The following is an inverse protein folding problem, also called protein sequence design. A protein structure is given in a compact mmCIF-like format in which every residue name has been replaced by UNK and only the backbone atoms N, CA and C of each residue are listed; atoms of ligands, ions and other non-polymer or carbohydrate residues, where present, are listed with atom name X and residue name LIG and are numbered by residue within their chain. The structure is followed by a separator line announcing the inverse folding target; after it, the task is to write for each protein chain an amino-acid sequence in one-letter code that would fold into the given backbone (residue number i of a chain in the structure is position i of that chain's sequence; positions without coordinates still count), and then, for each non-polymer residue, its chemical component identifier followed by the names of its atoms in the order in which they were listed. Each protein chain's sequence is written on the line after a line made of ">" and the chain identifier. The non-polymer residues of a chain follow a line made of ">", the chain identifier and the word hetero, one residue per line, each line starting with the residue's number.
data_IF_373760824966
#
_entry.id   IF_373760824966
#
_cell.length_a   1.000
_cell.length_b   1.000
_cell.length_c   1.000
_cell.angle_alpha   90.00
_cell.angle_beta   90.00
_cell.angle_gamma   90.00
#
_symmetry.space_group_name_H-M   'P 1'
#
loop_
_entity.id
_entity.type
_entity.pdbx_description
1 polymer ?
#
# COMPACT_ATOMS: atom_id res chain seq x y z
N UNK A 1 32.82 -19.86 -6.80
CA UNK A 1 31.82 -19.13 -7.64
C UNK A 1 31.91 -18.71 -8.94
N UNK A 2 31.43 -18.69 -10.60
CA UNK A 2 32.10 -17.74 -11.42
C UNK A 2 31.22 -16.70 -11.21
N UNK A 3 32.04 -15.35 -11.00
CA UNK A 3 32.12 -14.13 -10.90
C UNK A 3 31.51 -13.55 -12.69
N UNK A 4 30.27 -13.31 -13.30
CA UNK A 4 29.80 -12.92 -14.53
C UNK A 4 29.87 -11.37 -14.47
N UNK A 5 31.10 -10.98 -15.37
CA UNK A 5 30.97 -9.37 -14.79
C UNK A 5 30.90 -9.34 -16.46
N UNK A 6 30.30 -8.13 -17.18
CA UNK A 6 29.95 -7.22 -18.17
C UNK A 6 30.16 -5.66 -18.40
N UNK A 7 30.82 -5.55 -19.48
CA UNK A 7 31.18 -4.74 -19.82
C UNK A 7 30.03 -3.55 -19.79
N UNK A 8 30.48 -2.43 -19.14
CA UNK A 8 29.41 -1.36 -19.28
C UNK A 8 28.63 -0.72 -18.12
N UNK A 9 29.17 -1.42 -16.89
CA UNK A 9 27.79 -1.11 -16.21
C UNK A 9 28.17 0.15 -15.46
N UNK A 10 27.40 0.94 -14.95
CA UNK A 10 27.13 2.28 -14.59
C UNK A 10 27.76 1.91 -12.92
N UNK A 11 28.37 2.39 -12.51
CA UNK A 11 28.82 1.81 -11.18
C UNK A 11 27.93 3.52 -10.17
N UNK A 12 26.78 3.31 -9.67
CA UNK A 12 26.48 4.29 -9.29
C UNK A 12 26.80 4.39 -7.40
N UNK A 13 27.18 5.44 -7.26
CA UNK A 13 27.70 5.73 -5.96
C UNK A 13 26.49 5.63 -5.09
N UNK A 14 26.45 4.96 -4.00
CA UNK A 14 25.06 4.62 -3.35
C UNK A 14 24.54 5.99 -2.56
N UNK A 15 25.34 6.71 -2.19
CA UNK A 15 25.53 7.25 -0.96
C UNK A 15 25.35 7.51 0.38
N UNK A 16 24.92 5.87 0.85
CA UNK A 16 24.80 5.07 2.02
C UNK A 16 25.39 5.21 3.50
N UNK A 17 27.10 5.78 2.97
CA UNK A 17 27.42 6.08 3.98
C UNK A 17 26.84 6.86 5.00
N UNK A 18 25.72 7.81 4.79
CA UNK A 18 25.19 8.67 6.05
C UNK A 18 24.58 7.72 6.80
N UNK A 19 23.91 6.79 5.93
CA UNK A 19 22.20 5.84 6.49
C UNK A 19 22.53 4.57 7.29
N UNK A 20 23.68 3.63 6.70
CA UNK A 20 24.37 2.60 6.87
C UNK A 20 23.86 2.48 8.49
N UNK A 21 24.46 3.01 9.67
CA UNK A 21 24.65 2.67 11.08
C UNK A 21 23.80 3.68 11.41
N UNK A 22 22.80 4.04 10.80
CA UNK A 22 21.45 4.36 11.77
C UNK A 22 20.14 2.90 11.76
N UNK A 23 19.54 3.56 13.37
CA UNK A 23 18.88 2.34 13.37
C UNK A 23 17.55 2.69 12.21
N UNK A 24 16.97 1.33 12.58
CA UNK A 24 15.55 1.53 11.94
C UNK A 24 14.24 2.22 12.61
N UNK A 25 14.12 3.17 11.76
CA UNK A 25 13.12 4.55 12.66
C UNK A 25 11.48 4.06 12.26
N UNK A 26 10.90 3.72 13.63
CA UNK A 26 9.24 3.58 12.95
C UNK A 26 8.92 4.72 13.25
N UNK A 27 7.91 4.84 11.87
CA UNK A 27 6.98 6.23 11.45
C UNK A 27 6.06 5.96 11.81
N UNK A 28 4.94 6.36 12.67
CA UNK A 28 3.64 6.02 13.24
C UNK A 28 2.63 7.06 11.81
N UNK A 29 1.44 6.12 11.14
CA UNK A 29 0.98 6.89 10.25
C UNK A 29 0.17 8.28 10.78
N UNK A 30 0.01 9.39 9.90
CA UNK A 30 -0.78 10.49 9.90
C UNK A 30 -2.18 10.42 10.69
N UNK A 31 -2.85 11.53 11.02
CA UNK A 31 -4.37 11.44 11.08
C UNK A 31 -4.84 10.59 10.23
N UNK A 32 -4.46 11.32 8.89
CA UNK A 32 -5.36 10.99 7.36
C UNK A 32 -4.51 10.50 6.43
N UNK A 33 -5.30 9.48 6.20
CA UNK A 33 -4.59 8.64 4.76
C UNK A 33 -5.05 8.67 3.26
N UNK A 34 -4.53 9.52 2.59
CA UNK A 34 -5.09 9.03 1.18
C UNK A 34 -4.57 7.96 0.58
N UNK A 35 -5.46 7.70 0.02
CA UNK A 35 -5.45 6.38 -1.09
C UNK A 35 -5.48 6.50 -2.42
N UNK A 36 -4.98 7.01 -3.48
CA UNK A 36 -5.23 7.42 -4.97
C UNK A 36 -5.70 6.11 -5.35
N UNK A 37 -6.62 6.44 -6.30
CA UNK A 37 -7.02 5.18 -7.06
C UNK A 37 -6.63 5.99 -8.46
N UNK A 38 -5.34 5.69 -9.10
CA UNK A 38 -4.44 6.10 -9.95
C UNK A 38 -4.84 4.73 -11.51
N UNK A 39 -5.49 3.99 -11.37
CA UNK A 39 -5.45 2.78 -12.63
C UNK A 39 -6.70 2.32 -12.71
N UNK A 40 -7.97 3.62 -12.41
CA UNK A 40 -8.78 3.26 -12.34
C UNK A 40 -10.13 2.40 -11.65
N UNK A 41 -9.33 1.99 -10.61
CA UNK A 41 -9.90 1.24 -9.61
C UNK A 41 -11.55 2.07 -8.95
N UNK A 42 -12.17 1.38 -8.55
CA UNK A 42 -13.77 1.40 -8.35
C UNK A 42 -13.78 1.72 -6.76
N UNK A 43 -14.27 2.37 -6.04
CA UNK A 43 -14.35 2.42 -4.51
C UNK A 43 -15.07 1.04 -3.88
N UNK A 44 -14.86 0.44 -3.16
CA UNK A 44 -15.78 -0.70 -2.65
C UNK A 44 -16.35 -0.51 -0.79
N UNK A 45 -15.99 1.27 -1.10
CA UNK A 45 -16.56 1.79 0.75
C UNK A 45 -17.39 2.66 0.33
N UNK A 46 -18.13 3.16 1.02
CA UNK A 46 -18.56 4.69 1.17
C UNK A 46 -18.31 5.61 2.31
N UNK A 47 -18.25 7.20 2.26
CA UNK A 47 -18.20 7.74 3.30
C UNK A 47 -18.64 7.73 4.67
N UNK A 48 -18.35 7.83 5.49
CA UNK A 48 -18.88 7.63 6.89
C UNK A 48 -18.56 5.67 7.23
N UNK A 49 -18.11 4.99 6.53
CA UNK A 49 -17.50 3.65 6.78
C UNK A 49 -16.74 3.55 7.62
N UNK A 50 -16.82 2.02 8.68
CA UNK A 50 -15.55 1.78 8.97
C UNK A 50 -14.97 0.62 8.73
N UNK A 51 -13.36 1.03 8.28
CA UNK A 51 -12.99 0.16 7.83
C UNK A 51 -11.34 -0.80 8.78
N UNK A 52 -11.42 -1.23 8.17
CA UNK A 52 -9.86 -2.60 9.17
C UNK A 52 -8.45 -1.98 8.55
N UNK A 53 -7.52 -2.14 8.86
CA UNK A 53 -6.33 -2.30 8.58
C UNK A 53 -6.05 -3.82 7.72
N UNK A 54 -5.74 -3.64 6.65
CA UNK A 54 -5.98 -4.90 5.91
C UNK A 54 -7.28 -4.64 4.37
N UNK A 55 -8.56 -4.21 5.27
CA UNK A 55 -9.60 -3.99 4.17
C UNK A 55 -9.38 -3.76 2.67
N UNK A 56 -9.79 -4.67 1.74
CA UNK A 56 -9.49 -4.35 0.42
C UNK A 56 -10.97 -3.32 0.51
N UNK A 57 -10.56 -1.76 -0.04
CA UNK A 57 -10.90 -0.83 0.07
C UNK A 57 -11.50 -0.02 -1.83
N UNK A 58 -10.71 -0.60 -2.59
CA UNK A 58 -10.85 -0.33 -4.12
C UNK A 58 -10.24 -1.17 -4.80
N UNK A 59 -10.43 -1.42 -5.94
CA UNK A 59 -10.20 -2.48 -7.30
C UNK A 59 -10.48 -1.77 -8.62
N UNK A 60 -9.98 -2.35 -9.38
CA UNK A 60 -10.09 -2.46 -10.86
C UNK A 60 -11.28 -3.65 -10.98
N UNK A 61 -11.78 -3.83 -12.20
CA UNK A 61 -13.17 -4.31 -13.05
C UNK A 61 -12.34 -5.66 -12.77
N UNK A 62 -11.03 -5.77 -13.29
CA UNK A 62 -10.46 -7.19 -13.68
C UNK A 62 -9.74 -7.61 -12.05
N UNK A 63 -9.94 -6.70 -11.18
CA UNK A 63 -9.12 -7.24 -10.12
C UNK A 63 -7.31 -7.07 -10.48
N UNK A 64 -6.95 -6.78 -11.28
CA UNK A 64 -5.07 -6.55 -11.63
C UNK A 64 -4.84 -6.00 -10.55
N UNK A 65 -5.83 -4.32 -10.15
CA UNK A 65 -5.42 -3.83 -9.24
C UNK A 65 -6.25 -3.40 -8.01
N UNK A 66 -5.97 -3.50 -6.52
CA UNK A 66 -6.35 -4.02 -5.57
C UNK A 66 -5.35 -2.96 -4.53
N UNK A 67 -6.34 -2.17 -3.70
CA UNK A 67 -6.24 -0.83 -2.72
C UNK A 67 -6.66 -1.46 -1.40
N UNK A 68 -5.58 -1.62 -0.56
CA UNK A 68 -5.96 -2.23 0.94
C UNK A 68 -5.60 -0.53 1.78
N UNK A 69 -6.68 -0.90 2.71
CA UNK A 69 -6.31 -0.13 3.94
C UNK A 69 -4.98 -0.17 4.85
N UNK A 70 -4.36 0.61 5.29
CA UNK A 70 -3.04 0.05 6.09
C UNK A 70 -3.39 0.70 7.30
N UNK A 71 -4.40 1.72 7.64
CA UNK A 71 -5.09 1.68 8.67
C UNK A 71 -6.59 1.27 9.11
N UNK A 72 -6.50 1.14 10.04
CA UNK A 72 -7.93 1.17 10.75
C UNK A 72 -8.69 2.70 11.16
N UNK A 73 -9.84 2.92 10.80
CA UNK A 73 -10.20 4.28 10.90
C UNK A 73 -11.87 4.58 10.09
N UNK A 74 -11.91 5.67 9.60
CA UNK A 74 -13.73 5.68 9.41
C UNK A 74 -13.11 6.47 7.40
N UNK A 75 -13.27 6.08 7.18
CA UNK A 75 -13.69 6.84 5.71
C UNK A 75 -14.39 8.13 5.68
N UNK A 76 -13.48 9.21 5.34
CA UNK A 76 -13.88 10.91 5.39
C UNK A 76 -14.80 10.81 4.60
N UNK A 77 -14.28 10.85 2.87
CA UNK A 77 -14.20 11.36 2.07
C UNK A 77 -13.62 10.48 0.79
N UNK A 78 -14.28 10.58 -1.02
CA UNK A 78 -13.81 9.99 -1.92
C UNK A 78 -13.48 11.05 -2.47
N UNK A 79 -12.40 11.75 -2.31
CA UNK A 79 -12.38 13.50 -3.56
C UNK A 79 -11.60 13.06 -3.99
N UNK A 80 -11.02 14.69 -5.06
CA UNK A 80 -9.90 14.22 -6.27
C UNK A 80 -8.18 14.84 -5.34
N UNK A 81 -7.40 13.80 -5.70
CA UNK A 81 -6.15 14.69 -5.19
C UNK A 81 -5.09 14.70 -6.28
N UNK A 82 -3.82 15.21 -6.19
CA UNK A 82 -2.87 15.36 -7.37
C UNK A 82 -2.14 13.85 -6.94
N UNK A 83 -1.77 13.07 -7.85
CA UNK A 83 -0.77 12.40 -7.38
C UNK A 83 0.68 12.45 -7.55
N UNK A 84 1.66 11.53 -7.28
CA UNK A 84 3.45 12.08 -7.30
C UNK A 84 3.44 12.43 -8.92
N UNK A 85 2.79 11.77 -9.76
CA UNK A 85 3.06 12.10 -11.63
C UNK A 85 2.17 14.11 -11.81
N UNK A 86 1.83 14.34 -10.71
CA UNK A 86 0.84 15.53 -11.19
C UNK A 86 -0.21 15.09 -11.65
N UNK A 87 -0.97 13.99 -11.66
CA UNK A 87 -2.16 13.99 -12.65
C UNK A 87 -3.08 14.27 -11.18
N UNK A 88 -4.30 14.29 -11.80
CA UNK A 88 -5.21 14.27 -10.26
C UNK A 88 -6.23 13.07 -10.93
N UNK A 89 -6.47 11.69 -9.57
CA UNK A 89 -7.51 11.20 -9.51
C UNK A 89 -8.15 11.36 -8.45
N UNK A 90 -9.02 10.11 -8.32
CA UNK A 90 -10.24 9.59 -7.31
C UNK A 90 -9.41 9.22 -6.00
N UNK A 91 -9.24 9.48 -4.76
CA UNK A 91 -9.08 8.77 -4.06
C UNK A 91 -9.56 8.87 -2.72
N UNK A 92 -9.43 7.66 -1.91
CA UNK A 92 -10.06 7.53 -0.45
C UNK A 92 -9.34 8.27 0.77
N UNK A 93 -10.24 8.94 1.15
CA UNK A 93 -9.42 9.81 2.95
C UNK A 93 -9.72 8.61 3.76
N UNK A 94 -9.04 8.50 4.34
CA UNK A 94 -9.23 8.14 5.66
C UNK A 94 -8.90 8.32 7.03
N UNK A 95 -9.68 8.84 8.01
CA UNK A 95 -9.34 9.26 9.33
C UNK A 95 -8.64 7.59 10.07
N UNK A 96 -7.80 8.24 10.36
CA UNK A 96 -7.13 7.58 11.39
C UNK A 96 -7.35 7.36 12.81
N UNK A 97 -8.01 6.30 13.26
CA UNK A 97 -8.25 5.97 14.63
C UNK A 97 -7.29 5.08 15.76
N UNK A 98 -5.82 5.48 15.48
CA UNK A 98 -4.70 4.93 16.05
C UNK A 98 -5.20 3.78 16.78
N UNK A 99 -5.52 2.64 16.40
CA UNK A 99 -6.44 1.49 17.20
C UNK A 99 -5.65 0.55 16.32
N UNK A 100 -5.49 0.52 15.49
CA UNK A 100 -4.67 -0.50 14.21
C UNK A 100 -5.96 -2.03 14.19
N UNK A 101 -6.86 -1.45 13.88
CA UNK A 101 -7.48 -3.01 14.16
C UNK A 101 -7.46 -3.70 12.95
N UNK A 102 -7.02 -5.14 12.82
CA UNK A 102 -6.73 -5.68 11.47
C UNK A 102 -8.27 -6.43 10.96
N UNK A 103 -8.04 -6.94 10.03
CA UNK A 103 -8.94 -7.57 9.14
C UNK A 103 -8.08 -8.84 9.27
N UNK A 104 -9.06 -9.58 9.60
CA UNK A 104 -8.61 -11.28 10.16
C UNK A 104 -8.52 -11.86 8.43
N UNK A 105 -7.58 -12.18 8.20
CA UNK A 105 -7.35 -12.88 6.69
C UNK A 105 -7.52 -14.71 6.67
N UNK A 106 -8.08 -15.03 7.89
CA UNK A 106 -8.30 -16.27 7.73
C UNK A 106 -6.91 -17.23 8.27
N UNK A 107 -7.20 -18.90 8.71
CA UNK A 107 -6.28 -19.57 9.53
C UNK A 107 -5.31 -19.84 8.61
N UNK A 108 -3.77 -19.87 9.45
CA UNK A 108 -2.85 -20.59 8.26
C UNK A 108 -2.93 -21.50 8.24
N UNK A 109 -2.54 -21.43 6.56
CA UNK A 109 -2.58 -22.99 5.86
C UNK A 109 -1.22 -23.44 5.17
N UNK A 110 -0.59 -24.72 5.28
CA UNK A 110 0.66 -24.71 4.70
C UNK A 110 0.21 -25.13 3.41
N UNK A 111 1.34 -24.21 2.23
CA UNK A 111 1.29 -24.39 1.30
C UNK A 111 1.64 -25.80 0.34
N UNK A 112 1.95 -26.92 1.43
CA UNK A 112 1.96 -28.14 0.66
C UNK A 112 0.30 -28.86 0.47
N UNK A 113 -0.75 -28.09 1.74
CA UNK A 113 -2.24 -28.64 1.75
C UNK A 113 -2.50 -28.29 0.84
N UNK A 114 -2.16 -26.80 -0.16
CA UNK A 114 -2.93 -26.16 -1.15
C UNK A 114 -2.56 -26.76 -2.62
N UNK A 115 -3.60 -26.88 -3.21
CA UNK A 115 -3.72 -26.76 -4.65
C UNK A 115 -3.07 -25.76 -5.99
N UNK A 116 -2.26 -25.59 -6.79
CA UNK A 116 -1.84 -24.26 -7.54
C UNK A 116 -2.66 -23.46 -7.43
N UNK A 117 -3.79 -23.93 -7.86
CA UNK A 117 -4.92 -22.81 -7.80
C UNK A 117 -5.65 -22.22 -6.57
N UNK A 118 -5.74 -22.77 -5.47
CA UNK A 118 -5.80 -22.17 -4.05
C UNK A 118 -5.04 -21.33 -4.07
N UNK A 119 -3.41 -21.77 -4.02
CA UNK A 119 -2.28 -21.02 -3.73
C UNK A 119 -2.45 -19.37 -4.19
N UNK A 120 -3.10 -19.29 -5.77
CA UNK A 120 -3.00 -18.63 -7.08
C UNK A 120 -4.46 -17.66 -6.35
N UNK A 121 -4.91 -18.44 -5.76
CA UNK A 121 -6.88 -17.57 -5.06
C UNK A 121 -6.16 -16.18 -3.65
N UNK A 122 -5.62 -17.58 -2.92
CA UNK A 122 -4.80 -16.94 -1.45
C UNK A 122 -4.01 -16.04 -1.74
N UNK A 123 -2.83 -15.96 -2.67
CA UNK A 123 -2.39 -14.55 -3.31
C UNK A 123 -3.08 -13.63 -3.30
N UNK A 124 -3.69 -13.76 -4.71
CA UNK A 124 -4.71 -12.83 -5.22
C UNK A 124 -5.11 -12.17 -3.85
N UNK A 125 -6.22 -12.81 -3.17
CA UNK A 125 -7.07 -12.30 -1.93
C UNK A 125 -6.04 -11.53 -0.90
N UNK A 126 -5.31 -11.60 -0.49
CA UNK A 126 -3.74 -11.25 -0.12
C UNK A 126 -3.14 -10.48 -0.07
N UNK A 127 -2.66 -10.33 -1.55
CA UNK A 127 -1.85 -9.42 -2.00
C UNK A 127 -1.72 -8.10 -1.83
N UNK A 128 -1.14 -8.07 -0.72
CA UNK A 128 -1.18 -6.59 -0.35
C UNK A 128 -0.17 -5.83 -1.81
N UNK A 129 -0.69 -4.88 -2.28
CA UNK A 129 -0.35 -4.57 -3.65
C UNK A 129 0.68 -3.30 -2.96
N UNK A 130 1.93 -3.63 -3.02
CA UNK A 130 3.15 -2.83 -2.74
C UNK A 130 2.96 -1.67 -3.57
N UNK A 131 2.65 -1.44 -4.40
CA UNK A 131 2.31 -0.21 -4.99
C UNK A 131 1.36 0.78 -4.29
N UNK A 132 0.60 0.46 -3.10
CA UNK A 132 -0.21 1.49 -2.31
C UNK A 132 1.15 1.88 -1.77
N UNK A 133 1.40 3.38 -2.41
CA UNK A 133 2.47 4.14 -1.72
C UNK A 133 1.34 5.01 -0.46
N UNK A 134 1.83 4.56 -0.01
CA UNK A 134 1.19 5.51 1.60
C UNK A 134 1.37 6.90 1.29
N UNK A 135 1.04 7.93 0.75
CA UNK A 135 1.14 9.32 0.20
C UNK A 135 0.94 10.26 1.64
N UNK A 136 1.29 10.05 2.85
CA UNK A 136 1.48 10.77 3.87
C UNK A 136 1.75 12.45 3.42
N UNK A 137 0.42 13.15 3.28
CA UNK A 137 -0.01 14.42 3.00
C UNK A 137 0.32 14.99 4.47
N UNK A 138 1.15 15.09 5.08
CA UNK A 138 1.06 15.93 6.55
C UNK A 138 1.23 17.53 5.41
N UNK A 139 0.50 18.49 5.17
CA UNK A 139 1.04 19.54 4.86
C UNK A 139 2.09 20.59 5.44
N UNK A 140 3.43 20.04 5.62
CA UNK A 140 4.03 20.61 6.44
C UNK A 140 5.75 20.44 5.82
N UNK A 141 5.73 19.01 5.06
CA UNK A 141 7.05 18.79 4.46
C UNK A 141 7.05 18.76 2.63
N UNK A 142 7.27 20.43 2.22
CA UNK A 142 7.79 20.25 0.77
C UNK A 142 9.23 21.14 1.50
N UNK A 143 10.12 21.20 2.12
CA UNK A 143 11.72 21.75 1.69
C UNK A 143 12.87 20.80 0.99
#
# INVERSE_FOLDING_TARGET
>A
MAHYTFHGGIDLRGHKERTKDLPIEEILPGRFLVFPMEHGEKELVIPGEYVLAGQLIAKTEDALSRIHSSVSGVVKSIEKHMTVRGELCSAIVIENDEKYKEMYCGDYVEAEDLEVNQIAEKINENIFNFNAVVSFYDNSCFC
#
